data_IF_421284274320
#
_entry.id   IF_421284274320
#
_cell.length_a   1.000
_cell.length_b   1.000
_cell.length_c   1.000
_cell.angle_alpha   90.00
_cell.angle_beta   90.00
_cell.angle_gamma   90.00
#
_symmetry.space_group_name_H-M   'P 1'
#
loop_
_entity.id
_entity.type
_entity.pdbx_description
1 polymer ?
#
# COMPACT_ATOMS: atom_id res chain seq x y z
N UNK A 1 2.73 33.50 -23.32
CA UNK A 1 3.44 32.79 -21.79
C UNK A 1 2.08 32.12 -21.55
N UNK A 2 2.80 30.32 -21.77
CA UNK A 2 2.90 29.74 -21.36
C UNK A 2 2.62 29.11 -19.58
N UNK A 3 1.36 30.02 -19.12
CA UNK A 3 1.54 29.70 -17.48
C UNK A 3 1.01 28.06 -16.81
N UNK A 4 2.38 27.67 -16.56
CA UNK A 4 1.69 26.38 -16.09
C UNK A 4 0.94 26.62 -14.88
N UNK A 5 -0.76 25.48 -14.84
CA UNK A 5 -0.93 26.16 -13.37
C UNK A 5 -1.22 24.71 -13.10
N UNK A 6 -0.71 24.58 -11.81
CA UNK A 6 -0.84 23.52 -10.80
C UNK A 6 -2.61 23.12 -10.35
N UNK A 7 -3.00 22.09 -10.81
CA UNK A 7 -4.53 21.88 -9.78
C UNK A 7 -4.10 20.57 -9.00
N UNK A 8 -4.71 21.19 -7.47
CA UNK A 8 -4.94 19.57 -6.53
C UNK A 8 -6.25 19.43 -6.74
N UNK A 9 -5.91 17.44 -6.74
CA UNK A 9 -6.27 16.98 -6.56
C UNK A 9 -7.37 16.71 -5.49
N UNK A 10 -8.72 16.23 -5.36
CA UNK A 10 -9.06 15.71 -4.11
C UNK A 10 -8.84 14.51 -3.45
N UNK A 11 -7.71 14.18 -4.06
CA UNK A 11 -7.64 12.31 -3.20
C UNK A 11 -6.40 12.66 -2.81
N UNK A 12 -6.24 11.86 -1.57
CA UNK A 12 -4.70 12.11 -0.89
C UNK A 12 -4.35 10.74 -0.25
N UNK A 13 -3.45 9.98 -0.76
CA UNK A 13 -2.86 8.83 -0.01
C UNK A 13 -1.55 9.32 0.56
N UNK A 14 -1.69 8.52 2.17
CA UNK A 14 -0.15 8.37 2.50
C UNK A 14 0.61 7.73 2.15
N UNK A 15 2.11 7.66 2.60
CA UNK A 15 2.89 6.79 2.24
C UNK A 15 2.07 5.30 2.97
N UNK A 16 2.46 3.89 2.47
CA UNK A 16 2.72 2.70 2.89
C UNK A 16 3.89 2.60 4.50
N UNK A 17 3.49 2.52 5.41
CA UNK A 17 4.15 1.73 6.45
C UNK A 17 4.03 0.48 7.11
N UNK A 18 5.13 0.08 7.52
CA UNK A 18 4.84 -1.30 7.78
C UNK A 18 4.81 -1.47 9.35
N UNK A 19 3.63 -2.41 9.46
CA UNK A 19 3.27 -2.67 11.05
C UNK A 19 4.32 -3.07 11.70
N UNK A 20 5.15 -4.06 11.24
CA UNK A 20 6.52 -4.51 12.27
C UNK A 20 7.55 -3.73 11.45
N UNK A 21 9.12 -4.09 12.20
CA UNK A 21 9.97 -4.11 11.41
C UNK A 21 10.61 -5.03 10.53
N UNK A 22 11.20 -4.46 9.57
CA UNK A 22 11.47 -5.25 8.49
C UNK A 22 12.69 -5.82 8.07
N UNK A 23 12.65 -7.23 7.97
CA UNK A 23 14.15 -8.27 7.63
C UNK A 23 14.30 -8.18 6.20
N UNK A 24 15.61 -7.41 5.82
CA UNK A 24 15.86 -7.54 4.56
C UNK A 24 16.63 -8.64 4.15
N UNK A 25 16.56 -9.31 3.43
CA UNK A 25 17.32 -10.42 3.11
C UNK A 25 18.34 -10.07 2.02
N UNK A 26 19.80 -9.93 1.85
CA UNK A 26 20.62 -9.77 0.55
C UNK A 26 21.10 -11.08 0.58
N UNK A 27 21.30 -10.79 -1.10
CA UNK A 27 21.88 -11.87 -1.95
C UNK A 27 22.64 -11.33 -3.22
N UNK A 28 23.64 -12.66 -3.02
CA UNK A 28 24.51 -11.96 -4.23
C UNK A 28 24.21 -12.36 -5.11
N UNK A 29 24.31 -11.62 -6.47
CA UNK A 29 23.95 -12.36 -7.72
C UNK A 29 24.85 -12.33 -8.59
N UNK A 30 25.14 -13.19 -10.02
CA UNK A 30 26.41 -12.84 -10.53
C UNK A 30 26.15 -12.97 -11.94
N UNK A 31 26.00 -12.23 -12.96
CA UNK A 31 26.08 -12.60 -14.36
C UNK A 31 26.40 -13.71 -14.73
N UNK A 32 26.23 -14.74 -15.52
CA UNK A 32 26.57 -16.00 -16.07
C UNK A 32 26.99 -15.33 -17.24
N UNK A 33 26.66 -14.51 -18.06
CA UNK A 33 26.83 -14.29 -19.55
C UNK A 33 27.03 -12.91 -20.39
N UNK A 34 28.27 -12.65 -20.52
CA UNK A 34 27.95 -11.19 -20.82
C UNK A 34 27.88 -11.10 -22.17
N UNK A 35 27.05 -10.43 -22.67
CA UNK A 35 26.75 -9.87 -24.48
C UNK A 35 27.68 -9.13 -25.23
N UNK A 36 28.78 -9.03 -24.04
CA UNK A 36 30.07 -7.48 -24.55
C UNK A 36 30.83 -8.42 -24.69
N UNK A 37 31.79 -8.44 -26.06
CA UNK A 37 33.01 -9.04 -25.83
C UNK A 37 34.13 -8.00 -25.75
N UNK A 38 34.48 -8.28 -24.68
CA UNK A 38 36.04 -7.16 -23.80
C UNK A 38 36.83 -7.01 -25.07
N UNK A 39 37.89 -6.20 -25.13
CA UNK A 39 39.01 -5.83 -25.44
C UNK A 39 39.91 -7.14 -25.61
N UNK A 40 39.90 -7.79 -24.75
CA UNK A 40 40.83 -8.94 -24.44
C UNK A 40 39.92 -10.32 -24.45
N UNK A 41 38.77 -10.50 -24.97
CA UNK A 41 37.70 -11.61 -25.10
C UNK A 41 37.37 -12.63 -23.71
N UNK A 42 37.69 -11.64 -22.45
CA UNK A 42 37.30 -11.60 -21.43
C UNK A 42 36.43 -10.76 -20.85
N UNK A 43 35.02 -10.77 -20.60
CA UNK A 43 34.42 -9.62 -20.02
C UNK A 43 35.09 -9.93 -18.47
N UNK A 44 34.92 -8.83 -18.03
CA UNK A 44 34.79 -9.30 -16.28
C UNK A 44 33.48 -10.19 -15.49
N UNK A 45 33.19 -10.23 -15.14
CA UNK A 45 32.19 -11.03 -14.11
C UNK A 45 31.42 -9.83 -13.66
N UNK A 46 30.29 -9.33 -13.59
CA UNK A 46 29.19 -8.90 -13.12
C UNK A 46 28.76 -9.08 -11.93
N UNK A 47 29.07 -8.64 -10.62
CA UNK A 47 28.69 -8.99 -9.10
C UNK A 47 27.49 -7.71 -8.99
N UNK A 48 26.70 -8.30 -8.57
CA UNK A 48 25.36 -7.39 -7.69
C UNK A 48 24.75 -8.13 -6.53
N UNK A 49 24.01 -7.29 -6.03
CA UNK A 49 23.55 -7.66 -4.73
C UNK A 49 22.20 -7.16 -5.30
N UNK A 50 21.12 -8.14 -4.52
CA UNK A 50 19.77 -8.13 -4.58
C UNK A 50 18.92 -8.13 -3.24
N UNK A 51 17.99 -7.43 -2.98
CA UNK A 51 17.46 -7.44 -1.64
C UNK A 51 15.99 -7.52 -1.91
N UNK A 52 15.77 -8.41 -0.69
CA UNK A 52 14.19 -8.67 -0.81
C UNK A 52 13.80 -8.91 0.93
N UNK A 53 11.98 -8.64 0.83
CA UNK A 53 11.60 -9.21 2.05
C UNK A 53 10.93 -10.30 2.04
N UNK A 54 11.11 -11.16 2.73
CA UNK A 54 10.48 -12.60 3.18
C UNK A 54 9.03 -12.29 3.36
N UNK A 55 8.21 -11.10 4.24
CA UNK A 55 7.18 -11.06 4.32
C UNK A 55 7.19 -9.74 5.23
N UNK A 56 6.00 -8.46 4.37
CA UNK A 56 5.54 -7.82 5.15
C UNK A 56 4.03 -7.00 5.13
N UNK A 57 3.46 -6.76 6.27
CA UNK A 57 2.21 -6.09 6.12
C UNK A 57 2.19 -4.72 6.51
N UNK A 58 1.43 -3.70 5.39
CA UNK A 58 1.76 -2.35 5.46
C UNK A 58 0.04 -2.07 5.78
N UNK A 59 0.55 -0.83 6.02
CA UNK A 59 -0.85 -0.07 6.63
C UNK A 59 -0.73 1.82 5.44
N UNK A 60 -1.92 1.84 4.67
CA UNK A 60 -1.65 3.44 4.21
C UNK A 60 -3.04 3.68 4.11
N UNK A 61 -3.07 4.70 4.69
CA UNK A 61 -4.35 6.07 4.73
C UNK A 61 -4.88 6.57 3.35
N UNK A 62 -5.79 7.15 3.48
CA UNK A 62 -6.10 7.81 2.31
C UNK A 62 -7.92 8.87 2.61
N UNK A 63 -7.85 10.01 2.02
CA UNK A 63 -8.81 9.92 2.06
C UNK A 63 -9.34 11.13 0.86
N UNK A 64 -10.83 11.50 0.69
CA UNK A 64 -11.18 12.27 -0.38
C UNK A 64 -11.96 13.35 -0.47
N UNK A 65 -11.27 14.48 -0.30
CA UNK A 65 -11.95 15.89 0.13
C UNK A 65 -12.88 16.51 -1.18
N UNK A 66 -14.19 16.30 -0.41
CA UNK A 66 -15.28 16.75 -0.98
C UNK A 66 -15.47 18.39 -1.26
N UNK A 67 -14.68 19.00 -0.97
CA UNK A 67 -14.52 20.91 -1.41
C UNK A 67 -13.82 20.90 -2.56
N UNK A 68 -12.56 19.93 -2.42
CA UNK A 68 -11.58 19.70 -3.42
C UNK A 68 -12.74 18.74 -4.90
N UNK A 69 -12.87 18.03 -4.17
CA UNK A 69 -13.75 17.44 -5.38
C UNK A 69 -14.98 17.75 -6.17
N UNK A 70 -15.37 19.15 -5.40
CA UNK A 70 -16.40 20.23 -6.44
C UNK A 70 -15.97 21.15 -7.27
N UNK A 71 -14.66 21.01 -7.01
CA UNK A 71 -14.00 22.17 -8.08
C UNK A 71 -13.01 21.47 -8.70
N UNK A 72 -12.76 20.51 -8.86
CA UNK A 72 -12.52 19.75 -10.02
C UNK A 72 -13.64 18.61 -10.65
N UNK A 73 -14.84 18.83 -10.13
CA UNK A 73 -15.71 17.61 -10.62
C UNK A 73 -15.51 16.12 -10.63
N UNK A 74 -15.18 15.94 -9.60
CA UNK A 74 -14.71 14.74 -9.32
C UNK A 74 -15.96 13.88 -8.35
N UNK A 75 -16.66 12.88 -9.22
CA UNK A 75 -17.82 12.55 -8.88
C UNK A 75 -17.76 11.34 -7.59
N UNK A 76 -18.86 11.26 -7.11
CA UNK A 76 -18.85 9.68 -6.70
C UNK A 76 -18.93 8.42 -7.40
N UNK A 77 -18.94 8.40 -8.79
CA UNK A 77 -18.86 7.53 -9.57
C UNK A 77 -16.58 7.02 -9.39
N UNK A 78 -16.53 8.39 -9.63
CA UNK A 78 -14.85 8.50 -9.34
C UNK A 78 -14.41 7.76 -8.05
N UNK A 79 -15.38 8.56 -7.38
CA UNK A 79 -14.55 7.49 -5.90
C UNK A 79 -14.37 5.93 -5.26
N UNK A 80 -15.77 5.48 -6.50
CA UNK A 80 -16.00 4.41 -6.42
C UNK A 80 -15.13 3.43 -7.31
N UNK A 81 -14.78 4.18 -8.77
CA UNK A 81 -13.47 4.08 -9.42
C UNK A 81 -12.13 3.40 -8.35
N UNK A 82 -11.68 4.43 -7.27
CA UNK A 82 -10.69 4.76 -6.84
C UNK A 82 -10.95 3.61 -5.76
N UNK A 83 -11.95 3.81 -5.33
CA UNK A 83 -12.18 2.32 -4.57
C UNK A 83 -11.86 0.79 -5.10
N UNK A 84 -12.58 0.23 -6.21
CA UNK A 84 -12.54 -0.65 -7.10
C UNK A 84 -10.66 -0.34 -7.05
N UNK A 85 -10.15 -0.02 -7.72
CA UNK A 85 -8.24 -0.17 -8.02
C UNK A 85 -7.61 0.20 -6.91
N UNK A 86 -8.15 0.38 -5.92
CA UNK A 86 -7.77 -0.04 -4.05
C UNK A 86 -7.67 -1.66 -4.41
N UNK A 87 -8.92 -2.23 -4.47
CA UNK A 87 -8.97 -3.30 -4.15
C UNK A 87 -8.39 -4.59 -4.97
N UNK A 88 -8.30 -3.84 -6.22
CA UNK A 88 -7.37 -4.41 -7.36
C UNK A 88 -6.35 -4.43 -7.34
N UNK A 89 -5.35 -3.58 -6.73
CA UNK A 89 -4.30 -2.53 -7.04
C UNK A 89 -3.32 -3.42 -7.45
N UNK A 90 -2.79 -4.96 -7.16
CA UNK A 90 -2.09 -5.57 -7.52
C UNK A 90 -2.44 -6.61 -8.18
N UNK A 91 -3.51 -6.51 -8.63
CA UNK A 91 -3.47 -7.55 -9.91
C UNK A 91 -3.44 -7.18 -11.65
N UNK A 92 -2.05 -7.98 -11.81
CA UNK A 92 -1.75 -7.97 -13.16
C UNK A 92 -0.31 -7.11 -12.84
N UNK A 93 -0.23 -6.84 -11.95
CA UNK A 93 1.48 -5.76 -11.45
C UNK A 93 2.11 -6.75 -11.07
N UNK A 94 3.16 -6.93 -12.13
CA UNK A 94 4.02 -8.17 -12.39
C UNK A 94 5.26 -7.84 -12.90
N UNK A 95 6.44 -8.11 -11.97
CA UNK A 95 7.54 -7.04 -12.66
C UNK A 95 8.93 -8.09 -11.96
N UNK A 96 10.08 -7.96 -12.48
CA UNK A 96 11.19 -8.98 -11.57
C UNK A 96 11.37 -8.79 -10.17
N UNK A 97 11.04 -7.04 -9.73
CA UNK A 97 10.91 -7.05 -8.32
C UNK A 97 9.41 -7.17 -7.41
N UNK A 98 8.72 -7.33 -8.24
CA UNK A 98 7.33 -7.96 -7.62
C UNK A 98 6.76 -9.02 -8.37
N UNK A 99 7.53 -10.08 -8.08
CA UNK A 99 6.73 -11.19 -9.25
C UNK A 99 4.76 -11.35 -8.80
N UNK A 100 4.18 -11.93 -9.86
CA UNK A 100 3.08 -12.93 -9.42
C UNK A 100 2.96 -13.36 -8.34
N UNK A 101 1.34 -12.46 -7.66
CA UNK A 101 1.22 -13.14 -6.46
C UNK A 101 2.29 -12.49 -5.15
N UNK A 102 2.94 -11.55 -5.37
CA UNK A 102 3.77 -11.44 -4.17
C UNK A 102 3.36 -10.41 -3.39
N UNK A 103 2.30 -9.50 -3.69
CA UNK A 103 1.32 -8.59 -3.31
C UNK A 103 0.05 -9.05 -3.16
N UNK A 104 -0.48 -7.93 -2.00
CA UNK A 104 -2.08 -8.48 -2.53
C UNK A 104 -2.80 -7.60 -1.31
N UNK A 105 -3.91 -7.06 -1.67
CA UNK A 105 -4.85 -6.34 -1.00
C UNK A 105 -5.55 -6.92 0.08
N UNK A 106 -5.13 -7.30 1.28
CA UNK A 106 -5.30 -7.99 2.33
C UNK A 106 -7.26 -7.24 2.72
N UNK A 107 -7.35 -6.32 3.08
CA UNK A 107 -8.50 -5.84 3.63
C UNK A 107 -8.34 -4.16 2.79
N UNK A 108 -9.94 -3.79 2.72
CA UNK A 108 -9.97 -1.85 2.57
C UNK A 108 -11.29 -1.90 3.81
N UNK A 109 -11.34 -0.50 3.85
CA UNK A 109 -11.80 0.15 4.92
C UNK A 109 -12.20 1.58 4.19
N UNK A 110 -13.80 1.52 4.04
CA UNK A 110 -14.19 2.59 3.02
C UNK A 110 -15.13 3.16 3.65
N UNK A 111 -15.03 4.68 4.38
CA UNK A 111 -16.54 5.38 4.88
C UNK A 111 -16.66 6.32 3.72
N UNK A 112 -17.94 6.41 3.65
CA UNK A 112 -18.83 7.33 2.68
C UNK A 112 -19.38 8.29 3.85
N UNK A 113 -18.91 9.30 4.41
CA UNK A 113 -19.56 10.50 5.18
C UNK A 113 -20.78 10.51 4.52
N UNK A 114 -21.90 10.90 5.67
CA UNK A 114 -23.36 11.33 5.20
C UNK A 114 -23.12 13.29 5.01
N UNK A 115 -21.74 13.77 5.32
CA UNK A 115 -22.07 15.38 5.01
C UNK A 115 -20.33 15.76 4.85
N UNK A 116 -20.62 16.95 4.50
CA UNK A 116 -19.38 17.46 3.99
C UNK A 116 -18.15 17.60 5.48
N UNK A 117 -19.00 17.96 6.56
CA UNK A 117 -18.31 17.93 7.54
C UNK A 117 -18.54 16.72 8.54
N UNK A 118 -17.71 15.97 8.14
CA UNK A 118 -17.41 14.35 9.48
C UNK A 118 -17.69 14.51 10.58
N UNK A 119 -18.70 14.14 10.96
CA UNK A 119 -18.82 14.41 12.77
C UNK A 119 -17.72 13.63 13.94
N UNK A 120 -16.87 12.85 12.98
CA UNK A 120 -15.72 12.14 13.35
C UNK A 120 -14.70 12.76 12.46
N UNK A 121 -13.29 12.96 13.03
CA UNK A 121 -12.72 13.60 12.66
C UNK A 121 -12.06 12.06 11.88
N UNK A 122 -11.22 12.68 10.67
CA UNK A 122 -10.03 11.46 10.25
C UNK A 122 -8.94 10.85 10.87
N UNK A 123 -8.53 11.47 12.07
CA UNK A 123 -7.58 11.08 12.72
C UNK A 123 -8.18 10.03 13.47
N UNK A 124 -9.23 9.89 14.00
CA UNK A 124 -10.37 9.03 14.83
C UNK A 124 -10.71 8.01 13.99
N UNK A 125 -10.82 7.94 12.49
CA UNK A 125 -10.99 7.00 11.61
C UNK A 125 -10.39 6.41 11.20
N UNK A 126 -8.70 7.05 11.09
CA UNK A 126 -7.81 6.45 11.14
C UNK A 126 -6.70 5.50 12.23
N UNK A 127 -7.62 6.08 13.10
CA UNK A 127 -7.16 5.14 14.36
C UNK A 127 -7.87 3.60 14.54
N UNK A 128 -9.14 3.75 14.07
CA UNK A 128 -10.16 2.86 14.14
C UNK A 128 -9.51 1.38 13.96
N UNK A 129 -8.78 1.13 13.07
CA UNK A 129 -7.65 -0.30 12.93
C UNK A 129 -6.86 -0.15 13.72
N UNK A 130 -6.83 -1.08 14.56
CA UNK A 130 -5.26 -1.23 15.11
C UNK A 130 -4.79 -2.92 14.80
N UNK A 131 -3.67 -2.97 14.21
CA UNK A 131 -3.28 -4.28 14.07
C UNK A 131 -1.69 -4.16 15.19
N UNK A 132 -1.68 -5.88 16.00
CA UNK A 132 -1.09 -5.72 16.50
C UNK A 132 0.01 -7.03 16.24
N UNK A 133 1.09 -7.38 16.49
CA UNK A 133 1.53 -8.47 16.65
C UNK A 133 0.98 -10.08 17.42
N UNK A 134 0.93 -10.85 17.19
CA UNK A 134 0.54 -12.05 18.39
C UNK A 134 1.51 -12.13 19.41
N UNK A 135 0.79 -12.34 20.83
CA UNK A 135 1.72 -12.77 21.85
C UNK A 135 2.33 -14.10 21.44
N UNK A 136 1.68 -15.38 20.56
CA UNK A 136 2.14 -16.13 20.24
C UNK A 136 3.79 -16.71 19.62
N UNK A 137 3.97 -15.09 18.91
CA UNK A 137 5.20 -15.19 18.22
C UNK A 137 6.28 -15.06 18.57
N UNK A 138 6.36 -14.73 20.56
CA UNK A 138 7.65 -14.65 21.42
C UNK A 138 8.75 -14.46 20.43
N UNK A 139 8.52 -12.87 20.42
CA UNK A 139 9.68 -12.29 19.79
C UNK A 139 10.16 -12.49 18.09
N UNK A 140 9.67 -13.79 17.62
CA UNK A 140 10.19 -13.99 16.66
C UNK A 140 8.99 -13.23 15.49
N UNK A 141 9.74 -13.00 14.26
CA UNK A 141 9.51 -12.03 13.53
C UNK A 141 8.41 -12.80 12.05
N UNK A 142 6.91 -11.55 12.36
CA UNK A 142 6.26 -12.56 11.63
C UNK A 142 6.57 -12.62 10.37
N UNK A 143 5.68 -13.41 9.83
CA UNK A 143 6.02 -14.47 8.24
C UNK A 143 4.77 -14.60 7.64
N UNK A 144 3.57 -13.96 8.11
CA UNK A 144 2.26 -14.15 7.83
C UNK A 144 1.32 -13.17 8.21
N UNK A 145 0.06 -13.00 7.36
CA UNK A 145 -1.07 -11.89 8.16
C UNK A 145 -1.60 -12.59 9.58
N UNK A 146 -1.56 -13.87 9.18
CA UNK A 146 -2.37 -14.73 10.63
C UNK A 146 -1.52 -14.80 11.55
N UNK A 147 -0.16 -13.77 12.09
CA UNK A 147 0.45 -13.71 12.62
C UNK A 147 -0.05 -12.25 13.65
N UNK A 148 -0.77 -11.28 13.06
CA UNK A 148 -0.87 -10.34 13.47
C UNK A 148 -2.79 -10.69 13.81
N UNK A 149 -2.89 -9.77 14.95
CA UNK A 149 -4.60 -9.56 15.55
C UNK A 149 -4.76 -7.83 14.82
N UNK A 150 -6.15 -8.02 14.55
CA UNK A 150 -6.20 -6.73 13.74
C UNK A 150 -7.93 -6.76 14.23
N UNK A 151 -8.11 -5.43 14.94
CA UNK A 151 -8.88 -5.08 15.82
C UNK A 151 -10.00 -4.09 15.30
N UNK A 152 -10.63 -3.89 14.65
CA UNK A 152 -11.81 -2.40 14.16
C UNK A 152 -12.80 -2.16 14.94
N UNK A 153 -12.54 -0.75 15.90
CA UNK A 153 -13.33 -0.33 16.63
C UNK A 153 -14.02 0.81 16.31
N UNK A 154 -15.20 0.81 15.04
CA UNK A 154 -15.74 2.05 14.50
C UNK A 154 -16.10 3.23 15.77
N UNK A 155 -15.53 4.56 15.60
CA UNK A 155 -15.92 5.37 16.59
C UNK A 155 -17.11 5.80 16.46
N UNK A 156 -17.58 6.32 17.67
CA UNK A 156 -18.94 6.54 18.19
C UNK A 156 -19.81 7.54 17.65
N UNK A 157 -20.27 7.42 16.28
CA UNK A 157 -21.02 8.79 15.62
C UNK A 157 -20.54 8.96 14.17
N UNK A 158 -19.94 8.15 14.10
CA UNK A 158 -19.23 7.57 12.83
C UNK A 158 -20.28 6.45 11.91
N UNK A 159 -19.68 6.86 10.50
CA UNK A 159 -20.79 6.46 9.56
C UNK A 159 -20.42 4.94 9.77
N UNK A 160 -20.49 3.71 9.37
CA UNK A 160 -20.42 2.66 9.24
C UNK A 160 -19.79 2.42 7.64
N UNK A 161 -18.02 1.54 8.25
CA UNK A 161 -17.73 1.75 6.62
C UNK A 161 -18.34 0.30 5.80
N UNK A 162 -18.13 0.43 4.73
CA UNK A 162 -17.86 -0.90 3.96
C UNK A 162 -16.55 -1.61 4.46
N UNK A 163 -16.48 -2.96 4.64
CA UNK A 163 -14.98 -3.18 4.75
C UNK A 163 -15.45 -4.16 3.46
N UNK A 164 -14.22 -4.50 2.82
CA UNK A 164 -13.74 -5.50 1.50
C UNK A 164 -12.56 -6.29 1.91
N UNK A 165 -12.88 -7.77 2.16
CA UNK A 165 -11.83 -8.54 2.84
C UNK A 165 -11.70 -9.38 1.80
N UNK A 166 -10.50 -9.42 1.40
CA UNK A 166 -10.04 -10.04 0.48
C UNK A 166 -8.97 -11.55 0.62
N UNK A 167 -9.12 -11.65 2.33
CA UNK A 167 -8.02 -12.82 2.93
C UNK A 167 -9.30 -13.49 3.83
#
# INVERSE_FOLDING_TARGET
DNASVGVRGPVSVSIAKSVSPIDIVSMQITKSVNGESGKNGKSSDTMGTKHHIEFGLYVFKGSINCQLAEKTGFSDEDAEKIKNALVTLFENDCSSARPEGSMQVCRVYWWKHDSKTPKVSSARIHNSVKITEKSSLNGRTPMSIEDYDIVFNNPDGAVQPEIIDNI
#
